data_IF_250379991946
#
_entry.id   IF_250379991946
#
_cell.length_a   1.000
_cell.length_b   1.000
_cell.length_c   1.000
_cell.angle_alpha   90.00
_cell.angle_beta   90.00
_cell.angle_gamma   90.00
#
_symmetry.space_group_name_H-M   'P 1'
#
loop_
_entity.id
_entity.type
_entity.pdbx_description
1 polymer ?
#
# COMPACT_ATOMS: atom_id res chain seq x y z
N UNK A 1 42.42 -12.72 54.68
CA UNK A 1 42.91 -12.79 53.50
C UNK A 1 42.07 -14.12 52.78
N UNK A 2 41.31 -13.97 51.80
CA UNK A 2 40.30 -14.73 51.20
C UNK A 2 41.70 -15.26 49.98
N UNK A 3 41.79 -16.71 50.65
CA UNK A 3 42.56 -17.87 49.47
C UNK A 3 42.44 -17.87 48.14
N UNK A 4 43.44 -17.48 47.58
CA UNK A 4 43.55 -17.22 45.98
C UNK A 4 42.97 -17.61 45.45
N UNK A 5 42.27 -19.02 46.16
CA UNK A 5 41.98 -20.20 44.82
C UNK A 5 40.69 -19.29 45.19
N UNK A 6 39.73 -19.27 45.62
CA UNK A 6 38.13 -18.53 46.08
C UNK A 6 38.07 -17.26 45.38
N UNK A 7 39.12 -16.44 45.14
CA UNK A 7 38.70 -14.60 44.40
C UNK A 7 39.04 -15.51 42.30
N UNK A 8 39.47 -16.41 42.09
CA UNK A 8 39.98 -17.07 41.15
C UNK A 8 38.35 -17.42 40.41
N UNK A 9 37.82 -18.67 41.41
CA UNK A 9 36.23 -18.94 40.81
C UNK A 9 35.26 -17.87 41.05
N UNK A 10 35.30 -16.76 41.94
CA UNK A 10 34.69 -15.91 41.92
C UNK A 10 34.39 -14.91 40.64
N UNK A 11 36.31 -15.11 40.00
CA UNK A 11 36.26 -13.88 38.69
C UNK A 11 35.57 -14.83 37.94
N UNK A 12 35.89 -16.37 37.64
CA UNK A 12 35.14 -17.09 36.76
C UNK A 12 34.51 -16.18 36.47
N UNK A 13 33.10 -17.17 37.84
CA UNK A 13 31.52 -16.85 38.05
C UNK A 13 31.12 -15.63 37.07
N UNK A 14 31.84 -14.32 37.42
CA UNK A 14 30.95 -13.36 37.23
C UNK A 14 31.92 -13.23 35.69
N UNK A 15 32.83 -13.49 35.33
CA UNK A 15 33.03 -13.60 33.75
C UNK A 15 32.00 -14.83 32.74
N UNK A 16 31.85 -15.39 33.36
CA UNK A 16 30.40 -16.32 32.66
C UNK A 16 29.45 -15.65 32.41
N UNK A 17 28.78 -15.03 33.73
CA UNK A 17 27.94 -14.48 33.64
C UNK A 17 27.48 -12.86 32.86
N UNK A 18 28.83 -12.10 32.75
CA UNK A 18 28.91 -11.32 31.51
C UNK A 18 28.64 -11.71 30.70
N UNK A 19 29.58 -13.03 30.17
CA UNK A 19 29.69 -13.42 29.11
C UNK A 19 27.81 -14.25 28.85
N UNK A 20 27.18 -14.09 29.26
CA UNK A 20 25.70 -14.95 28.80
C UNK A 20 24.95 -13.53 28.92
N UNK A 21 24.93 -12.64 29.38
CA UNK A 21 24.46 -11.26 29.94
C UNK A 21 24.61 -10.56 28.27
N UNK A 22 25.88 -10.88 27.31
CA UNK A 22 26.55 -10.51 26.49
C UNK A 22 25.36 -11.08 25.04
N UNK A 23 25.27 -12.43 25.24
CA UNK A 23 24.86 -13.47 24.53
C UNK A 23 22.97 -12.70 24.55
N UNK A 24 22.59 -13.07 25.77
CA UNK A 24 21.32 -12.77 25.65
C UNK A 24 20.93 -10.82 25.33
N UNK A 25 21.90 -10.39 25.46
CA UNK A 25 21.23 -8.64 24.36
C UNK A 25 21.80 -8.90 23.47
N UNK A 26 22.90 -9.04 22.70
CA UNK A 26 23.16 -9.87 21.30
C UNK A 26 21.76 -10.19 20.71
N UNK A 27 21.14 -11.31 21.16
CA UNK A 27 20.31 -12.02 20.62
C UNK A 27 18.98 -11.49 20.64
N UNK A 28 18.62 -10.61 21.54
CA UNK A 28 17.26 -9.49 21.26
C UNK A 28 17.28 -8.61 20.42
N UNK A 29 18.81 -7.82 20.53
CA UNK A 29 19.47 -6.83 19.57
C UNK A 29 18.89 -7.05 18.32
N UNK A 30 19.73 -8.65 17.68
CA UNK A 30 19.31 -9.22 16.56
C UNK A 30 17.94 -9.19 16.18
N UNK A 31 16.80 -10.24 17.06
CA UNK A 31 15.61 -10.05 16.94
C UNK A 31 14.92 -9.11 16.87
N UNK A 32 14.82 -7.66 17.31
CA UNK A 32 14.59 -6.42 17.34
C UNK A 32 14.77 -5.67 15.85
N UNK A 33 16.01 -6.19 15.38
CA UNK A 33 16.61 -5.15 14.38
C UNK A 33 16.32 -5.96 12.95
N UNK A 34 16.38 -7.37 13.00
CA UNK A 34 15.46 -8.15 12.04
C UNK A 34 14.17 -8.64 12.11
N UNK A 35 13.19 -7.89 12.74
CA UNK A 35 11.98 -8.31 12.94
C UNK A 35 11.28 -7.67 11.47
N UNK A 36 10.51 -8.73 11.41
CA UNK A 36 9.94 -8.31 9.64
C UNK A 36 9.15 -7.67 10.26
N UNK A 37 8.90 -6.67 9.61
CA UNK A 37 7.76 -5.46 9.88
C UNK A 37 6.71 -5.93 8.75
N UNK A 38 5.35 -6.35 9.33
CA UNK A 38 4.57 -6.08 9.36
C UNK A 38 4.00 -5.67 7.85
N UNK A 39 4.40 -5.93 6.71
CA UNK A 39 3.45 -5.21 5.66
C UNK A 39 1.80 -5.95 5.56
N UNK A 40 1.37 -4.12 6.22
CA UNK A 40 -0.11 -4.50 6.21
C UNK A 40 -0.56 -5.11 4.85
N UNK A 41 -0.53 -5.77 4.41
CA UNK A 41 -1.51 -6.21 3.09
C UNK A 41 -2.86 -6.18 3.67
N UNK A 42 -3.50 -4.54 3.46
CA UNK A 42 -5.10 -4.22 3.32
C UNK A 42 -5.23 -5.72 2.34
N UNK A 43 -6.08 -6.13 2.60
CA UNK A 43 -7.37 -7.09 1.80
C UNK A 43 -7.65 -6.14 0.58
N UNK A 44 -6.81 -6.60 -0.92
CA UNK A 44 -7.45 -5.67 -1.60
C UNK A 44 -8.74 -5.55 -2.00
N UNK A 45 -9.02 -3.64 -2.33
CA UNK A 45 -9.95 -3.63 -2.97
C UNK A 45 -11.00 -4.90 -4.07
N UNK A 46 -12.20 -4.63 -3.46
CA UNK A 46 -13.73 -5.26 -3.79
C UNK A 46 -13.74 -6.19 -4.98
N UNK A 47 -12.86 -6.92 -5.10
CA UNK A 47 -12.67 -7.63 -6.28
C UNK A 47 -13.74 -8.87 -6.56
N UNK A 48 -14.64 -8.47 -7.69
CA UNK A 48 -15.81 -9.34 -7.50
C UNK A 48 -15.76 -10.86 -7.47
N UNK A 49 -15.90 -11.82 -6.45
CA UNK A 49 -15.38 -13.13 -6.37
C UNK A 49 -16.56 -13.48 -7.14
N UNK A 50 -15.07 -14.53 -7.89
CA UNK A 50 -15.96 -15.14 -9.05
C UNK A 50 -16.51 -16.59 -7.90
N UNK A 51 -18.25 -16.79 -8.88
CA UNK A 51 -19.15 -17.70 -8.51
C UNK A 51 -19.08 -18.84 -9.23
N UNK A 52 -19.61 -20.19 -8.79
CA UNK A 52 -19.55 -21.43 -9.10
C UNK A 52 -21.07 -21.66 -9.68
N UNK A 53 -21.94 -21.08 -10.59
CA UNK A 53 -22.98 -21.45 -11.14
C UNK A 53 -23.14 -22.41 -12.01
N UNK A 54 -23.57 -23.64 -11.15
CA UNK A 54 -24.24 -24.76 -12.28
C UNK A 54 -22.59 -25.53 -13.12
N UNK A 55 -21.82 -25.79 -12.26
CA UNK A 55 -20.62 -26.61 -12.55
C UNK A 55 -19.59 -25.05 -13.85
N UNK A 56 -20.20 -24.10 -14.06
CA UNK A 56 -19.49 -23.32 -14.05
C UNK A 56 -19.15 -21.86 -13.59
N UNK A 57 -17.88 -21.47 -13.84
CA UNK A 57 -17.47 -20.74 -13.47
C UNK A 57 -17.48 -18.70 -13.65
N UNK A 58 -18.75 -18.32 -13.33
CA UNK A 58 -19.22 -17.20 -13.50
C UNK A 58 -18.70 -15.89 -12.59
N UNK A 59 -18.04 -15.09 -13.32
CA UNK A 59 -17.82 -13.95 -12.79
C UNK A 59 -18.89 -12.74 -12.69
N UNK A 60 -19.43 -12.20 -11.62
CA UNK A 60 -20.94 -11.60 -12.35
C UNK A 60 -20.23 -10.06 -12.13
N UNK A 61 -20.43 -9.55 -13.67
CA UNK A 61 -20.60 -8.31 -14.20
C UNK A 61 -21.67 -7.52 -13.88
N UNK A 62 -20.84 -6.55 -12.87
CA UNK A 62 -21.92 -5.05 -12.37
C UNK A 62 -21.75 -4.15 -13.24
N UNK A 63 -22.33 -3.54 -13.60
CA UNK A 63 -21.79 -2.51 -14.89
C UNK A 63 -21.00 -0.98 -13.55
N UNK A 64 -20.02 -1.59 -13.45
CA UNK A 64 -18.96 -1.15 -12.43
C UNK A 64 -17.50 -0.40 -12.83
N UNK A 65 -17.21 0.84 -12.41
CA UNK A 65 -16.12 1.09 -13.00
C UNK A 65 -14.70 0.96 -11.75
N UNK A 66 -13.72 0.52 -12.70
CA UNK A 66 -12.57 0.40 -11.41
C UNK A 66 -12.08 1.93 -11.22
N UNK A 67 -12.16 1.97 -10.26
CA UNK A 67 -11.26 3.87 -9.79
C UNK A 67 -10.23 3.54 -8.83
N UNK A 68 -8.80 3.76 -8.85
CA UNK A 68 -7.74 4.26 -8.37
C UNK A 68 -7.41 5.43 -7.40
N UNK A 69 -7.37 6.03 -6.36
CA UNK A 69 -7.04 7.08 -6.48
C UNK A 69 -5.86 7.46 -6.21
N UNK A 70 -4.98 8.38 -7.38
CA UNK A 70 -3.53 8.45 -7.10
C UNK A 70 -3.18 9.67 -6.41
N UNK A 71 -3.70 10.01 -5.65
CA UNK A 71 -3.28 11.43 -4.70
C UNK A 71 -4.46 12.50 -4.00
N UNK A 72 -4.32 12.54 -3.19
CA UNK A 72 -4.68 13.96 -2.43
C UNK A 72 -3.67 15.15 -2.06
N UNK A 73 -4.75 16.17 -2.26
CA UNK A 73 -4.12 17.76 -2.69
C UNK A 73 -4.83 18.78 -1.92
N UNK A 74 -4.17 19.42 -1.56
CA UNK A 74 -4.77 20.52 -0.67
C UNK A 74 -4.69 22.11 -1.22
N UNK A 75 -4.01 22.25 -2.32
CA UNK A 75 -3.94 23.33 -3.45
C UNK A 75 -4.20 22.81 -4.63
N UNK A 76 -5.20 23.77 -5.39
CA UNK A 76 -5.48 23.28 -6.63
C UNK A 76 -4.89 23.32 -7.70
N UNK A 77 -3.50 24.30 -8.08
CA UNK A 77 -2.53 24.25 -8.73
C UNK A 77 -1.57 23.03 -8.51
N UNK A 78 -1.16 22.68 -7.27
CA UNK A 78 -0.81 21.63 -7.52
C UNK A 78 -1.34 20.20 -7.72
N UNK A 79 -2.76 20.22 -7.75
CA UNK A 79 -3.71 19.07 -8.02
C UNK A 79 -3.73 18.87 -9.82
N UNK A 80 -4.01 20.43 -9.89
CA UNK A 80 -3.94 20.48 -11.48
C UNK A 80 -2.41 19.83 -12.75
N UNK A 81 -1.34 20.51 -11.93
CA UNK A 81 -0.28 20.80 -12.56
C UNK A 81 -0.13 19.22 -12.26
N UNK A 82 -0.42 17.94 -11.14
CA UNK A 82 0.12 16.66 -11.12
C UNK A 82 -0.75 15.98 -12.10
N UNK A 83 -1.88 16.37 -12.30
CA UNK A 83 -3.27 15.96 -13.34
C UNK A 83 -2.79 15.89 -14.97
N UNK A 84 -1.93 17.34 -14.84
CA UNK A 84 -1.50 17.45 -15.97
C UNK A 84 -0.78 16.28 -16.38
N UNK A 85 0.81 16.21 -15.66
CA UNK A 85 1.83 15.85 -16.04
C UNK A 85 1.96 14.11 -15.84
N UNK A 86 0.49 13.35 -15.11
CA UNK A 86 -0.32 12.05 -15.12
C UNK A 86 -0.64 11.95 -16.20
N UNK A 87 -1.83 12.73 -16.93
CA UNK A 87 -2.38 12.62 -18.35
C UNK A 87 -1.84 12.78 -19.28
N UNK A 88 -0.49 13.26 -19.36
CA UNK A 88 0.36 13.51 -20.90
C UNK A 88 1.40 12.19 -20.66
N UNK A 89 1.85 11.66 -19.86
CA UNK A 89 2.59 10.20 -19.37
C UNK A 89 1.80 9.12 -19.62
N UNK A 90 0.43 8.77 -19.42
CA UNK A 90 -0.74 7.98 -19.44
C UNK A 90 -1.62 7.68 -20.83
N UNK A 91 -1.74 9.11 -21.52
CA UNK A 91 -2.76 9.36 -22.54
C UNK A 91 -2.48 7.95 -23.33
N UNK A 92 -0.77 7.33 -23.80
CA UNK A 92 -1.24 6.55 -24.61
C UNK A 92 -1.64 5.17 -24.47
N UNK A 93 -1.57 5.12 -22.71
CA UNK A 93 -2.08 3.87 -22.11
C UNK A 93 -3.76 3.45 -22.01
N UNK A 94 -4.44 4.67 -22.82
CA UNK A 94 -5.84 4.13 -22.68
C UNK A 94 -6.81 4.62 -21.06
N UNK A 95 -5.78 5.43 -20.21
CA UNK A 95 -6.38 5.61 -18.74
C UNK A 95 -7.01 6.98 -18.75
N UNK A 96 -7.68 6.60 -18.26
CA UNK A 96 -9.20 8.26 -17.96
C UNK A 96 -8.64 8.22 -17.10
N UNK A 97 -8.10 9.77 -16.63
CA UNK A 97 -7.30 10.21 -15.62
C UNK A 97 -9.07 11.33 -14.87
N UNK A 98 -9.66 11.45 -13.49
CA UNK A 98 -10.65 12.10 -12.95
C UNK A 98 -9.64 12.97 -12.35
N UNK A 99 -9.84 14.26 -12.45
CA UNK A 99 -9.16 15.50 -10.84
C UNK A 99 -10.80 15.62 -10.43
N UNK A 100 -10.90 15.92 -9.05
CA UNK A 100 -12.30 16.01 -8.65
C UNK A 100 -12.16 17.16 -7.45
N UNK A 101 -12.60 17.97 -6.79
CA UNK A 101 -12.72 18.71 -5.91
C UNK A 101 -13.66 18.62 -5.05
N UNK A 102 -13.46 17.60 -3.67
CA UNK A 102 -14.77 17.52 -2.41
C UNK A 102 -14.36 18.54 -0.88
N UNK A 103 -14.79 19.07 -0.86
CA UNK A 103 -15.44 19.58 0.04
C UNK A 103 -14.80 19.25 1.54
N UNK A 104 -13.51 19.38 2.42
CA UNK A 104 -13.13 19.32 3.71
C UNK A 104 -13.16 20.37 4.62
N UNK A 105 -13.19 19.87 5.94
CA UNK A 105 -12.95 20.65 7.12
C UNK A 105 -11.93 21.89 6.60
N UNK A 106 -11.04 21.40 6.26
CA UNK A 106 -9.78 22.38 6.54
C UNK A 106 -9.91 23.40 4.65
N UNK A 107 -10.84 23.04 3.56
CA UNK A 107 -10.72 23.99 2.88
C UNK A 107 -10.72 22.65 1.46
N UNK A 108 -11.21 22.84 0.33
CA UNK A 108 -11.96 22.15 -0.52
C UNK A 108 -10.18 20.81 -1.20
N UNK A 109 -10.91 20.18 -0.73
CA UNK A 109 -9.32 18.90 -0.94
C UNK A 109 -9.52 18.25 -2.89
N UNK A 110 -8.75 18.40 -3.01
CA UNK A 110 -8.39 18.06 -4.62
C UNK A 110 -7.78 16.16 -5.13
N UNK A 111 -8.48 15.61 -5.32
CA UNK A 111 -8.11 13.89 -5.63
C UNK A 111 -8.04 13.94 -7.44
N UNK A 112 -7.23 13.02 -7.44
CA UNK A 112 -7.26 12.50 -8.66
C UNK A 112 -7.33 11.19 -9.01
N UNK A 113 -7.66 10.42 -9.63
CA UNK A 113 -8.30 9.53 -9.98
C UNK A 113 -7.80 8.70 -11.13
N UNK A 114 -7.31 7.24 -11.28
CA UNK A 114 -7.50 6.95 -12.20
C UNK A 114 -8.25 6.10 -12.20
N UNK A 115 -9.69 5.79 -13.65
CA UNK A 115 -10.22 5.34 -13.96
C UNK A 115 -10.23 4.72 -15.18
N UNK A 116 -10.66 3.03 -14.71
CA UNK A 116 -10.55 1.88 -15.50
C UNK A 116 -11.82 1.93 -16.43
N UNK A 117 -11.55 1.66 -17.84
CA UNK A 117 -12.29 0.98 -18.94
C UNK A 117 -13.12 -0.24 -18.26
N UNK A 118 -14.12 -0.18 -17.81
CA UNK A 118 -15.07 -1.77 -17.56
C UNK A 118 -14.77 -3.24 -17.39
N UNK A 119 -13.80 -3.77 -17.75
CA UNK A 119 -12.91 -4.54 -17.18
C UNK A 119 -11.96 -4.63 -16.54
N UNK A 120 -12.16 -4.93 -15.29
CA UNK A 120 -10.97 -4.87 -14.21
C UNK A 120 -9.92 -6.45 -14.21
N UNK A 121 -9.93 -7.01 -15.43
CA UNK A 121 -9.20 -8.02 -15.70
C UNK A 121 -8.14 -7.48 -16.41
N UNK A 122 -8.42 -6.14 -17.02
CA UNK A 122 -7.45 -5.21 -17.66
C UNK A 122 -6.74 -4.26 -17.06
N UNK A 123 -7.97 -3.94 -16.49
CA UNK A 123 -7.98 -2.90 -15.39
C UNK A 123 -6.37 -2.75 -14.49
N UNK A 124 -6.35 -4.22 -13.66
CA UNK A 124 -5.44 -4.92 -12.95
C UNK A 124 -4.13 -4.56 -13.27
N UNK A 125 -3.72 -4.85 -14.38
CA UNK A 125 -2.52 -5.28 -14.79
C UNK A 125 -1.59 -3.88 -15.22
N UNK A 126 -2.83 -3.21 -15.90
CA UNK A 126 -2.84 -1.74 -16.59
C UNK A 126 -2.43 -1.17 -15.24
N UNK A 127 -3.14 -1.09 -13.93
CA UNK A 127 -2.86 0.03 -13.10
C UNK A 127 -1.12 -0.66 -12.24
N UNK A 128 -1.41 -1.68 -11.98
CA UNK A 128 -0.22 -2.18 -11.71
C UNK A 128 1.12 -1.84 -12.84
N UNK A 129 1.23 -1.85 -14.11
CA UNK A 129 2.05 -1.24 -14.99
C UNK A 129 2.33 0.38 -14.75
N UNK A 130 1.25 0.86 -14.63
CA UNK A 130 1.56 2.83 -14.13
C UNK A 130 2.41 2.57 -12.92
N UNK A 131 2.25 1.75 -11.44
CA UNK A 131 2.66 1.80 -10.42
C UNK A 131 4.68 1.09 -10.83
N UNK A 132 4.49 0.16 -11.56
CA UNK A 132 5.75 -0.59 -11.82
C UNK A 132 6.83 0.52 -12.65
N UNK A 133 5.51 1.45 -13.37
CA UNK A 133 7.09 2.65 -13.99
C UNK A 133 6.66 3.97 -12.93
N UNK A 134 6.41 4.10 -11.53
CA UNK A 134 7.02 5.10 -10.93
C UNK A 134 5.56 5.69 -11.48
N UNK A 135 4.60 6.03 -11.81
CA UNK A 135 3.69 7.05 -12.39
C UNK A 135 2.76 7.31 -11.43
N UNK A 136 2.01 6.58 -10.98
CA UNK A 136 1.50 6.46 -9.36
C UNK A 136 1.85 5.74 -8.00
N UNK A 137 1.98 6.51 -7.16
CA UNK A 137 1.73 5.74 -5.99
C UNK A 137 0.81 3.68 -6.04
N UNK A 138 1.41 3.64 -4.78
CA UNK A 138 0.98 2.39 -4.68
C UNK A 138 -0.72 2.61 -3.94
N UNK A 139 -1.98 2.11 -4.85
CA UNK A 139 -2.89 2.81 -5.39
C UNK A 139 -3.88 1.76 -4.71
N UNK A 140 -5.11 2.08 -3.93
CA UNK A 140 -6.17 1.19 -3.45
C UNK A 140 -7.16 0.79 -4.28
N UNK A 141 -7.82 0.01 -5.06
CA UNK A 141 -8.51 -0.35 -6.52
C UNK A 141 -10.29 0.36 -5.21
N UNK A 142 -10.70 1.22 -6.08
CA UNK A 142 -11.97 1.22 -5.48
C UNK A 142 -12.69 0.63 -6.80
N UNK A 143 -13.96 -0.08 -6.44
CA UNK A 143 -15.38 -0.58 -7.35
C UNK A 143 -16.00 0.62 -7.50
N UNK A 144 -16.53 1.66 -8.40
CA UNK A 144 -17.25 2.71 -8.00
C UNK A 144 -19.06 1.96 -8.96
N UNK A 145 -19.78 2.19 -8.33
CA UNK A 145 -20.88 2.25 -9.22
C UNK A 145 -21.00 3.18 -10.30
N UNK A 146 -22.17 2.92 -10.97
CA UNK A 146 -22.22 3.99 -12.17
C UNK A 146 -22.88 5.87 -11.72
N UNK A 147 -23.87 5.28 -10.49
CA UNK A 147 -23.81 6.42 -9.86
C UNK A 147 -22.70 7.34 -9.04
N UNK A 148 -22.14 6.57 -8.78
CA UNK A 148 -20.68 7.02 -7.93
C UNK A 148 -19.84 7.51 -9.23
N UNK A 149 -19.91 6.53 -10.54
CA UNK A 149 -18.61 7.79 -11.64
C UNK A 149 -19.75 8.50 -12.37
N UNK A 150 -20.83 8.57 -12.34
CA UNK A 150 -21.62 9.81 -12.51
C UNK A 150 -21.22 10.98 -11.52
N UNK A 151 -21.26 10.94 -10.36
CA UNK A 151 -20.92 11.98 -9.23
C UNK A 151 -19.87 13.02 -9.62
N UNK A 152 -18.78 12.38 -10.01
CA UNK A 152 -17.13 12.69 -10.28
C UNK A 152 -16.82 13.14 -11.58
N UNK A 153 -17.48 12.97 -12.11
CA UNK A 153 -17.67 13.42 -14.17
C UNK A 153 -18.64 15.04 -14.14
#
# INVERSE_FOLDING_TARGET
MLSGKLKKVLTRLLLSSAIILMVLAASVWLGYRFRPQRLDLRPFARIPRPELVRGSIILPYTNTFSAAEVGAYDDELEAFLYFEYLRGRTAADGVQMLLTASPAESGPSYRIFVVGQDDLLTDIPRLAQLEGRGLIPHSDLSIWSENEFAHFR
#
